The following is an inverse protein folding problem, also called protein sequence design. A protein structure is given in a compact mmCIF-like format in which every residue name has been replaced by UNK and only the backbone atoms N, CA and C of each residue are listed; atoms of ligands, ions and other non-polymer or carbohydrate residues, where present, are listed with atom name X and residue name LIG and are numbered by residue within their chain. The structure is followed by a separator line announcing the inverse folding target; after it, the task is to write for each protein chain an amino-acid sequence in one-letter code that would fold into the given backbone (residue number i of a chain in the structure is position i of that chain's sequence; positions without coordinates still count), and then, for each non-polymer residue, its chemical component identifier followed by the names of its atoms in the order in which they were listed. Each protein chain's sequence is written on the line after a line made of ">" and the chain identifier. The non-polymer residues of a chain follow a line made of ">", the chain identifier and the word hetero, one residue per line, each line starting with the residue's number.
data_IF_592318065424
#
_entry.id   IF_592318065424
#
_cell.length_a   1.000
_cell.length_b   1.000
_cell.length_c   1.000
_cell.angle_alpha   90.00
_cell.angle_beta   90.00
_cell.angle_gamma   90.00
#
_symmetry.space_group_name_H-M   'P 1'
#
loop_
_entity.id
_entity.type
_entity.pdbx_description
1 polymer ?
#
# COMPACT_ATOMS: atom_id res chain seq x y z
N UNK A 1 -0.78 -1.69 -3.96
CA UNK A 1 -2.22 -2.66 -3.88
C UNK A 1 -1.31 -3.76 -3.92
N UNK A 2 -1.85 -5.19 -4.05
CA UNK A 2 -1.63 -6.31 -4.72
C UNK A 2 -3.01 -7.40 -3.98
N UNK A 3 -2.89 -8.57 -4.47
CA UNK A 3 -3.62 -9.39 -4.13
C UNK A 3 -3.59 -10.03 -2.84
N UNK A 4 -3.92 -10.25 -1.80
CA UNK A 4 -3.61 -11.07 -0.42
C UNK A 4 -3.15 -12.38 -0.88
N UNK A 5 -3.74 -13.59 -2.13
CA UNK A 5 -2.92 -14.66 -1.95
C UNK A 5 -1.74 -14.46 -2.98
N UNK A 6 -0.80 -14.31 -3.03
CA UNK A 6 0.20 -14.39 -3.91
C UNK A 6 1.23 -15.40 -4.26
N UNK A 7 1.33 -15.89 -5.04
CA UNK A 7 2.11 -17.24 -5.68
C UNK A 7 3.53 -16.83 -6.40
N UNK A 8 3.44 -15.54 -6.41
CA UNK A 8 4.90 -14.35 -6.74
C UNK A 8 5.56 -14.93 -6.17
N UNK A 9 7.46 -14.46 -6.55
CA UNK A 9 8.80 -14.61 -5.75
C UNK A 9 8.39 -12.87 -4.84
N UNK A 10 8.96 -13.48 -3.66
CA UNK A 10 8.88 -11.53 -3.02
C UNK A 10 10.46 -11.63 -2.25
N UNK A 11 11.05 -10.58 -1.85
CA UNK A 11 12.28 -10.01 -1.30
C UNK A 11 11.34 -10.10 0.24
N UNK A 12 12.06 -11.06 1.18
CA UNK A 12 11.71 -11.11 2.63
C UNK A 12 13.04 -9.82 3.18
N UNK A 13 12.39 -9.09 3.89
CA UNK A 13 13.28 -8.43 4.65
C UNK A 13 12.81 -8.04 6.06
N UNK A 14 13.86 -8.23 6.86
CA UNK A 14 13.60 -7.24 8.42
C UNK A 14 13.73 -5.46 8.76
N UNK A 15 12.30 -5.16 8.58
CA UNK A 15 12.84 -3.81 9.12
C UNK A 15 12.95 -3.31 11.01
N UNK A 16 13.29 -2.28 10.76
CA UNK A 16 13.72 -2.19 12.35
C UNK A 16 12.18 -1.69 12.86
N UNK A 17 11.24 -0.80 12.13
CA UNK A 17 10.18 -0.18 12.51
C UNK A 17 9.01 -1.44 12.00
N UNK A 18 9.08 -2.41 11.32
CA UNK A 18 8.19 -3.04 11.25
C UNK A 18 8.50 -4.72 12.39
N UNK A 19 7.34 -4.98 13.02
CA UNK A 19 7.18 -5.82 14.30
C UNK A 19 7.58 -7.20 13.06
N UNK A 20 6.95 -7.22 11.80
CA UNK A 20 6.89 -8.91 11.10
C UNK A 20 7.76 -8.56 9.96
N UNK A 21 8.15 -9.47 9.31
CA UNK A 21 9.12 -9.90 8.40
C UNK A 21 8.19 -9.09 6.99
N UNK A 22 8.77 -8.43 6.18
CA UNK A 22 7.81 -7.61 5.03
C UNK A 22 7.99 -8.88 3.84
N UNK A 23 7.33 -9.04 3.06
CA UNK A 23 7.36 -9.57 2.00
C UNK A 23 6.91 -8.07 1.21
N UNK A 24 8.12 -8.38 0.29
CA UNK A 24 8.06 -6.43 -0.90
C UNK A 24 8.38 -7.75 -2.49
N UNK A 25 6.76 -7.29 -3.20
CA UNK A 25 6.67 -8.01 -4.44
C UNK A 25 7.48 -7.12 -5.69
N UNK A 26 7.84 -5.52 -5.63
CA UNK A 26 8.53 -5.41 -6.78
C UNK A 26 9.79 -4.21 -5.58
N UNK A 27 10.36 -3.77 -6.69
CA UNK A 27 11.59 -2.90 -6.30
C UNK A 27 10.74 -1.16 -5.91
N UNK A 28 9.50 -0.67 -6.41
CA UNK A 28 9.07 0.21 -5.80
C UNK A 28 8.41 -0.01 -4.42
N UNK A 29 8.26 -1.42 -4.16
CA UNK A 29 7.64 -1.37 -2.71
C UNK A 29 8.94 -1.48 -1.63
N UNK A 30 10.09 -2.24 -2.33
CA UNK A 30 11.22 -2.08 -1.75
C UNK A 30 11.94 -0.93 -1.03
N UNK A 31 11.68 0.00 -2.47
CA UNK A 31 12.96 1.16 -2.22
C UNK A 31 11.59 1.87 -1.32
N UNK A 32 10.16 2.28 -1.32
CA UNK A 32 9.05 2.56 0.02
C UNK A 32 9.54 2.01 1.17
N UNK A 33 9.57 1.13 1.21
CA UNK A 33 9.74 0.27 2.59
C UNK A 33 11.49 0.33 3.07
N UNK A 34 12.24 1.02 2.48
CA UNK A 34 13.83 1.22 3.43
C UNK A 34 13.41 2.62 3.30
N UNK A 35 13.03 3.61 2.99
CA UNK A 35 13.10 5.27 2.95
C UNK A 35 11.68 5.50 4.04
N UNK A 36 10.71 4.63 4.20
CA UNK A 36 10.10 4.63 5.31
C UNK A 36 10.74 4.05 6.58
N UNK A 37 11.82 3.25 6.34
CA UNK A 37 12.08 2.54 7.59
C UNK A 37 13.85 3.72 8.36
N UNK A 38 13.99 4.55 7.35
CA UNK A 38 15.16 5.68 7.85
C UNK A 38 14.19 6.84 8.32
N UNK A 39 12.79 6.98 8.06
CA UNK A 39 12.39 8.34 8.35
C UNK A 39 12.27 8.44 10.18
N UNK A 40 13.01 8.97 10.95
CA UNK A 40 12.75 9.56 12.31
C UNK A 40 11.75 9.98 12.68
N UNK A 41 10.60 10.79 11.39
CA UNK A 41 9.13 10.65 12.32
C UNK A 41 8.34 9.73 12.16
N UNK A 42 8.98 8.27 11.70
CA UNK A 42 7.99 6.97 11.98
C UNK A 42 8.39 6.29 12.97
N UNK A 43 7.70 5.85 13.78
CA UNK A 43 7.53 4.79 14.80
C UNK A 43 7.13 2.86 14.48
N UNK A 44 6.19 3.09 13.44
CA UNK A 44 5.96 1.77 12.99
C UNK A 44 5.36 1.88 11.49
N UNK A 45 5.92 0.75 10.77
CA UNK A 45 5.39 0.34 9.31
C UNK A 45 4.83 -1.28 9.11
N UNK A 46 3.72 -1.49 8.37
CA UNK A 46 2.57 -2.45 8.76
C UNK A 46 2.57 -2.55 7.31
N UNK A 47 3.16 -3.54 6.54
CA UNK A 47 3.04 -4.25 5.22
C UNK A 47 1.68 -5.08 5.02
N UNK A 48 1.61 -4.74 3.85
CA UNK A 48 0.47 -5.99 2.99
C UNK A 48 -0.72 -6.48 3.96
N UNK A 49 -1.35 -5.21 4.61
CA UNK A 49 -2.46 -5.09 5.60
C UNK A 49 -3.91 -5.36 4.54
N UNK A 50 -4.24 -6.76 4.66
CA UNK A 50 -5.55 -6.95 4.06
C UNK A 50 -6.73 -6.42 4.15
N UNK A 51 -7.30 -5.90 2.81
CA UNK A 51 -8.50 -5.08 2.78
C UNK A 51 -9.75 -6.02 3.27
N UNK A 52 -10.63 -5.95 4.07
CA UNK A 52 -12.09 -6.39 4.50
C UNK A 52 -12.89 -5.87 3.16
N UNK A 53 -13.32 -6.56 2.26
CA UNK A 53 -14.34 -6.45 1.02
C UNK A 53 -15.46 -6.36 1.86
N UNK A 54 -15.98 -6.83 3.05
CA UNK A 54 -17.06 -6.62 3.84
C UNK A 54 -17.48 -5.04 4.17
N UNK A 55 -16.56 -4.60 4.65
CA UNK A 55 -16.47 -2.86 5.05
C UNK A 55 -16.79 -2.29 3.53
N UNK A 56 -16.60 -2.21 2.58
CA UNK A 56 -16.73 -1.51 1.34
C UNK A 56 -17.80 -1.63 0.95
N UNK A 57 -18.27 -0.53 0.68
CA UNK A 57 -20.00 -0.21 0.11
C UNK A 57 -19.73 -0.73 -0.99
N UNK A 58 -21.19 -1.64 -1.90
CA UNK A 58 -21.24 -2.43 -2.64
C UNK A 58 -21.71 -1.59 -4.08
N UNK A 59 -20.94 -0.45 -4.39
CA UNK A 59 -21.64 0.78 -5.40
C UNK A 59 -20.51 -0.17 -6.50
N UNK A 60 -20.80 0.84 -7.65
CA UNK A 60 -20.47 1.17 -8.63
C UNK A 60 -19.09 0.88 -9.16
N UNK A 61 -17.90 0.33 -8.39
CA UNK A 61 -17.00 -0.36 -9.19
C UNK A 61 -17.42 -2.29 -8.85
N UNK A 62 -16.88 -2.50 -10.22
CA UNK A 62 -17.28 -4.19 -10.23
C UNK A 62 -15.94 -4.52 -9.53
N UNK A 63 -16.16 -4.88 -7.83
CA UNK A 63 -15.21 -5.19 -7.33
C UNK A 63 -14.46 -6.72 -7.79
N UNK A 64 -13.51 -6.67 -8.00
CA UNK A 64 -13.25 -8.32 -8.01
C UNK A 64 -13.25 -9.03 -7.00
N UNK A 65 -13.63 -10.02 -7.14
CA UNK A 65 -14.29 -11.55 -6.13
C UNK A 65 -12.90 -12.06 -5.47
N UNK A 66 -11.58 -11.11 -5.42
CA UNK A 66 -10.19 -11.29 -5.02
C UNK A 66 -9.76 -10.41 -3.98
N UNK A 67 -9.52 -10.37 -2.80
CA UNK A 67 -9.07 -9.76 -1.59
C UNK A 67 -8.09 -9.09 -2.13
N UNK A 68 -7.92 -8.07 -1.66
CA UNK A 68 -6.52 -7.15 -2.02
C UNK A 68 -6.23 -6.44 -0.78
N UNK A 69 -4.48 -6.48 -0.61
CA UNK A 69 -4.17 -5.64 0.10
C UNK A 69 -2.92 -4.01 0.23
N UNK A 70 -3.50 -3.54 1.16
CA UNK A 70 -2.70 -2.04 1.37
C UNK A 70 -1.12 -1.89 1.24
N UNK A 71 -0.69 -1.72 0.35
CA UNK A 71 1.02 -1.95 0.79
C UNK A 71 1.61 -1.37 2.01
N UNK A 72 1.51 0.05 2.40
CA UNK A 72 2.05 0.64 4.04
C UNK A 72 0.81 0.82 4.44
N UNK A 73 0.73 0.67 5.78
CA UNK A 73 0.19 1.72 7.26
C UNK A 73 1.15 1.87 7.60
N UNK A 74 1.40 3.25 8.18
CA UNK A 74 2.74 3.84 8.52
C UNK A 74 2.00 4.63 10.03
N UNK A 75 2.72 4.82 10.92
CA UNK A 75 2.18 5.60 12.44
C UNK A 75 3.60 6.12 12.48
N UNK A 76 3.14 7.41 12.67
CA UNK A 76 3.96 8.82 13.03
C UNK A 76 4.11 8.65 14.94
N UNK A 77 5.27 9.80 14.97
CA UNK A 77 5.86 10.07 16.39
C UNK A 77 4.26 10.96 16.99
N UNK A 78 3.75 11.29 16.38
CA UNK A 78 2.90 12.48 16.66
C UNK A 78 0.92 11.94 16.48
N UNK A 79 1.07 10.25 16.45
CA UNK A 79 0.24 9.85 16.85
C UNK A 79 -0.91 9.80 15.41
N UNK A 80 -0.37 10.37 14.33
CA UNK A 80 -1.28 10.33 12.80
C UNK A 80 -0.69 8.63 12.30
N UNK A 81 -1.74 8.24 11.50
CA UNK A 81 -1.42 7.26 10.68
C UNK A 81 -1.95 7.66 9.32
N UNK A 82 -0.57 7.28 8.70
CA UNK A 82 -0.91 7.42 6.89
C UNK A 82 -0.98 6.06 6.25
N UNK A 83 -1.63 6.24 4.70
CA UNK A 83 -1.47 5.22 4.20
C UNK A 83 -0.94 5.31 2.75
N UNK A 84 -0.16 4.61 2.46
CA UNK A 84 0.57 4.66 0.97
C UNK A 84 0.48 3.66 0.02
N UNK A 85 0.47 3.61 -1.32
CA UNK A 85 0.39 2.52 -2.25
C UNK A 85 1.44 2.52 -3.09
N UNK A 86 2.88 1.40 -3.47
CA UNK A 86 3.34 1.76 -4.09
C UNK A 86 3.36 1.29 -5.26
N UNK A 87 3.18 2.04 -6.35
CA UNK A 87 2.73 1.61 -7.65
C UNK A 87 3.63 1.99 -8.70
N UNK A 88 3.70 1.44 -9.88
CA UNK A 88 4.66 1.59 -11.16
C UNK A 88 3.99 2.91 -11.75
N UNK A 89 4.62 4.23 -11.71
CA UNK A 89 4.34 5.10 -12.80
C UNK A 89 3.41 4.87 -14.15
N UNK A 90 4.29 3.73 -14.82
CA UNK A 90 3.68 3.07 -16.39
C UNK A 90 2.56 2.68 -15.87
N UNK A 91 2.18 2.59 -14.88
CA UNK A 91 0.71 1.57 -14.52
C UNK A 91 -0.04 2.33 -14.23
N UNK A 92 -0.19 3.36 -14.30
CA UNK A 92 -1.37 5.16 -13.42
C UNK A 92 -2.12 4.82 -14.54
N UNK A 93 -1.98 4.66 -15.90
CA UNK A 93 -3.02 5.28 -17.10
C UNK A 93 -3.67 3.72 -17.14
N UNK A 94 -3.75 2.59 -16.52
CA UNK A 94 -4.23 1.09 -16.67
C UNK A 94 -5.43 1.26 -15.77
N UNK A 95 -6.74 1.29 -16.26
CA UNK A 95 -7.92 1.75 -15.32
C UNK A 95 -8.16 0.61 -14.30
N UNK A 96 -7.80 -0.65 -14.77
CA UNK A 96 -7.69 -1.61 -13.45
C UNK A 96 -7.10 -1.34 -11.81
N UNK A 97 -5.80 -0.49 -12.59
CA UNK A 97 -5.19 -0.05 -11.43
C UNK A 97 -6.08 1.46 -10.59
N UNK A 98 -6.52 2.24 -11.39
CA UNK A 98 -7.17 3.12 -11.03
C UNK A 98 -8.31 3.30 -10.11
N UNK A 99 -8.86 1.99 -10.09
CA UNK A 99 -10.13 0.99 -9.63
C UNK A 99 -9.84 0.55 -8.65
N UNK A 100 -8.43 -0.12 -8.10
CA UNK A 100 -8.17 -0.55 -6.84
C UNK A 100 -7.38 0.75 -5.93
N UNK A 101 -6.98 1.54 -6.75
CA UNK A 101 -6.26 2.92 -5.73
C UNK A 101 -7.80 3.71 -5.27
N UNK A 102 -8.74 3.27 -5.72
CA UNK A 102 -10.19 4.20 -5.41
C UNK A 102 -10.81 3.23 -4.27
N UNK A 103 -10.80 1.68 -4.44
CA UNK A 103 -10.82 0.90 -3.72
C UNK A 103 -10.22 1.19 -1.95
N UNK A 104 -8.86 1.33 -2.36
CA UNK A 104 -8.20 1.25 -1.14
C UNK A 104 -8.45 2.70 -0.64
N UNK A 105 -8.42 3.98 -1.03
CA UNK A 105 -8.81 4.98 -0.83
C UNK A 105 -9.91 5.41 -0.08
N UNK A 106 -11.40 4.71 -0.74
CA UNK A 106 -12.67 4.58 -0.08
C UNK A 106 -12.77 3.55 0.96
N UNK A 107 -11.76 2.70 1.12
CA UNK A 107 -11.94 1.62 2.53
C UNK A 107 -11.10 2.79 3.72
N UNK A 108 -9.95 3.42 3.62
CA UNK A 108 -9.59 3.70 4.84
C UNK A 108 -9.73 4.94 5.49
N UNK A 109 -10.34 5.61 3.69
CA UNK A 109 -11.51 6.99 4.08
C UNK A 109 -12.58 6.50 5.46
N UNK A 110 -13.21 5.18 5.46
CA UNK A 110 -14.46 4.67 6.00
C UNK A 110 -14.06 4.22 7.51
N UNK A 111 -12.40 3.82 7.48
CA UNK A 111 -11.44 3.73 8.88
C UNK A 111 -11.29 5.12 9.62
N UNK A 112 -11.85 6.29 9.02
CA UNK A 112 -11.02 7.61 9.80
C UNK A 112 -9.79 8.09 8.82
N UNK A 113 -9.16 7.02 8.56
CA UNK A 113 -7.84 7.66 7.91
C UNK A 113 -7.63 8.15 6.31
N UNK A 114 -7.83 9.80 6.55
CA UNK A 114 -7.85 10.58 5.29
C UNK A 114 -6.17 10.93 4.76
N UNK A 115 -5.02 10.87 5.23
CA UNK A 115 -4.09 10.73 5.07
C UNK A 115 -3.61 9.37 4.14
N UNK A 116 -4.47 9.41 2.91
CA UNK A 116 -4.32 8.23 1.97
C UNK A 116 -3.41 8.93 0.46
N UNK A 117 -2.29 8.19 0.07
CA UNK A 117 -1.61 8.68 -0.85
C UNK A 117 -0.65 7.45 -1.85
N UNK A 118 -0.48 7.80 -3.10
CA UNK A 118 0.51 6.55 -3.65
C UNK A 118 2.12 6.96 -3.63
N UNK A 119 3.16 6.27 -3.85
CA UNK A 119 4.37 6.66 -4.08
C UNK A 119 4.23 6.01 -5.38
N UNK A 120 5.31 6.75 -6.26
CA UNK A 120 5.55 6.18 -7.79
C UNK A 120 6.88 6.14 -8.11
N UNK A 121 7.52 5.25 -8.58
CA UNK A 121 9.37 5.18 -9.26
C UNK A 121 9.26 7.10 -9.93
N UNK A 122 10.18 7.34 -9.86
CA UNK A 122 10.81 8.64 -10.52
C UNK A 122 10.86 8.65 -12.08
N UNK A 123 10.25 9.29 -13.01
CA UNK A 123 10.36 9.82 -14.25
C UNK A 123 11.82 9.13 -14.95
N UNK A 124 11.98 8.71 -15.72
CA UNK A 124 13.16 8.13 -16.75
C UNK A 124 12.99 9.50 -17.31
N UNK A 125 13.91 10.33 -17.12
CA UNK A 125 14.46 11.43 -18.28
C UNK A 125 15.41 10.63 -19.50
N UNK A 126 15.32 10.56 -20.55
CA UNK A 126 15.50 10.09 -22.11
C UNK A 126 17.27 10.49 -21.52
#
# INVERSE_FOLDING_TARGET
>A
MRKQIQKERCTKIKLEKCPRVCCLYDKVQLAVARMLNADPSIVQIECNIPLSLDEIPNDDLNLPSETYTTDFVIHFTDGKTAVREAVFRSHLSRPSVAERLELSRRYWQQQGIDDWGIIIDKERVP
#
